data_IF_942148014999
#
_entry.id   IF_942148014999
#
_cell.length_a   1.000
_cell.length_b   1.000
_cell.length_c   1.000
_cell.angle_alpha   90.00
_cell.angle_beta   90.00
_cell.angle_gamma   90.00
#
_symmetry.space_group_name_H-M   'P 1'
#
loop_
_entity.id
_entity.type
_entity.pdbx_description
1 polymer ?
#
# COMPACT_ATOMS: atom_id res chain seq x y z
N UNK A 1 -21.99 -1.51 -15.27
CA UNK A 1 -20.48 -1.67 -15.13
C UNK A 1 -19.64 -1.71 -13.69
N UNK A 2 -19.75 -2.36 -12.63
CA UNK A 2 -19.24 -2.63 -11.28
C UNK A 2 -17.44 -3.26 -12.23
N UNK A 3 -17.33 -3.81 -13.01
CA UNK A 3 -16.32 -4.61 -13.06
C UNK A 3 -15.23 -3.34 -13.69
N UNK A 4 -15.69 -2.23 -13.93
CA UNK A 4 -14.12 -1.12 -14.45
C UNK A 4 -13.77 -0.76 -13.05
N UNK A 5 -14.40 -0.57 -11.98
CA UNK A 5 -14.30 0.98 -10.95
C UNK A 5 -13.29 -0.41 -10.11
N UNK A 6 -13.42 -1.39 -9.93
CA UNK A 6 -12.46 -3.13 -9.77
C UNK A 6 -10.82 -2.51 -10.34
N UNK A 7 -10.66 -2.24 -11.88
CA UNK A 7 -9.74 -2.27 -12.27
C UNK A 7 -8.80 -1.00 -12.44
N UNK A 8 -10.03 0.18 -12.46
CA UNK A 8 -9.29 1.02 -12.53
C UNK A 8 -9.16 2.08 -11.08
N UNK A 9 -9.83 1.55 -10.14
CA UNK A 9 -8.98 2.48 -8.88
C UNK A 9 -8.72 1.25 -7.84
N UNK A 10 -7.02 1.72 -8.82
CA UNK A 10 -5.85 1.49 -7.56
C UNK A 10 -5.83 1.64 -5.95
N UNK A 11 -6.92 2.47 -5.53
CA UNK A 11 -6.61 2.85 -4.71
C UNK A 11 -8.30 3.38 -3.65
N UNK A 12 -8.71 1.62 -3.88
CA UNK A 12 -9.80 1.59 -2.97
C UNK A 12 -10.24 1.53 -1.67
N UNK A 13 -8.63 0.82 -1.41
CA UNK A 13 -8.82 0.99 0.68
C UNK A 13 -7.51 1.67 0.72
N UNK A 14 -6.90 2.71 1.01
CA UNK A 14 -5.78 3.62 1.59
C UNK A 14 -5.80 3.42 2.63
N UNK A 15 -4.47 3.41 3.40
CA UNK A 15 -3.91 3.09 4.94
C UNK A 15 -2.79 4.47 4.88
N UNK A 16 -3.16 5.17 5.79
CA UNK A 16 -2.40 6.34 6.20
C UNK A 16 -1.21 5.95 7.56
N UNK A 17 -0.35 6.15 7.25
CA UNK A 17 0.77 5.63 8.88
C UNK A 17 1.31 7.15 8.96
N UNK A 18 1.07 7.46 10.37
CA UNK A 18 2.43 8.87 10.88
C UNK A 18 2.95 8.64 11.43
N UNK A 19 4.36 8.23 10.89
CA UNK A 19 5.57 8.19 12.03
C UNK A 19 6.34 9.67 12.69
N UNK A 20 6.99 9.59 13.68
CA UNK A 20 7.95 10.85 13.91
C UNK A 20 9.37 10.57 13.53
N UNK A 21 9.75 9.57 12.63
CA UNK A 21 10.98 9.41 12.85
C UNK A 21 10.80 8.32 11.20
N UNK A 22 11.52 9.01 10.26
CA UNK A 22 11.80 8.24 8.93
C UNK A 22 12.42 6.88 8.72
N UNK A 23 13.36 6.43 10.19
CA UNK A 23 13.83 4.83 10.19
C UNK A 23 12.36 4.69 10.96
N UNK A 24 11.45 4.38 11.02
CA UNK A 24 10.29 3.54 11.86
C UNK A 24 9.05 3.62 10.55
N UNK A 25 9.17 4.52 9.34
CA UNK A 25 8.50 4.47 8.00
C UNK A 25 9.13 3.38 7.51
N UNK A 26 10.43 2.84 7.65
CA UNK A 26 11.20 1.63 6.49
C UNK A 26 10.93 0.44 7.74
N UNK A 27 11.01 0.51 9.20
CA UNK A 27 10.41 -0.68 9.76
C UNK A 27 9.18 -1.06 9.46
N UNK A 28 8.47 -0.13 9.41
CA UNK A 28 6.74 -0.57 9.40
C UNK A 28 7.02 -0.98 7.88
N UNK A 29 6.96 -0.49 6.96
CA UNK A 29 7.09 -1.00 5.41
C UNK A 29 7.54 -2.30 5.64
N UNK A 30 8.81 -2.78 6.12
CA UNK A 30 9.61 -3.96 6.25
C UNK A 30 8.63 -5.32 6.88
N UNK A 31 8.12 -4.77 7.99
CA UNK A 31 7.17 -5.79 8.68
C UNK A 31 5.63 -5.81 8.02
N UNK A 32 5.50 -4.77 7.59
CA UNK A 32 4.44 -5.21 6.60
C UNK A 32 4.50 -6.14 5.03
N UNK A 33 5.40 -5.75 4.82
CA UNK A 33 5.99 -6.64 3.60
C UNK A 33 6.39 -8.01 3.88
N UNK A 34 6.66 -8.16 4.84
CA UNK A 34 7.42 -9.68 5.59
C UNK A 34 6.13 -10.62 5.83
N UNK A 35 4.94 -10.23 6.25
CA UNK A 35 3.53 -11.12 6.16
C UNK A 35 3.23 -11.71 5.27
N UNK A 36 3.22 -13.03 5.76
CA UNK A 36 3.47 -14.38 4.41
C UNK A 36 1.89 -14.15 3.69
N UNK A 37 0.67 -13.41 3.95
CA UNK A 37 -0.38 -12.94 3.20
C UNK A 37 -0.54 -11.80 2.77
N UNK A 38 0.74 -10.68 2.51
CA UNK A 38 0.77 -9.87 1.97
C UNK A 38 1.83 -9.92 0.53
N UNK A 39 1.27 -9.37 -0.41
CA UNK A 39 1.91 -9.45 -1.63
C UNK A 39 2.38 -8.05 -1.62
N UNK A 40 3.46 -7.36 -1.89
CA UNK A 40 3.84 -6.36 -2.44
C UNK A 40 3.71 -6.62 -3.75
N UNK A 41 3.17 -5.03 -4.23
CA UNK A 41 3.16 -5.07 -5.77
C UNK A 41 3.63 -3.69 -6.36
N UNK A 42 4.15 -2.64 -5.67
CA UNK A 42 4.93 -1.64 -6.15
C UNK A 42 5.04 -0.96 -4.99
N UNK A 43 6.68 -0.52 -4.46
CA UNK A 43 6.66 1.14 -3.69
C UNK A 43 7.09 2.33 -4.51
N UNK A 44 6.95 3.23 -3.92
CA UNK A 44 7.75 4.90 -4.52
C UNK A 44 7.93 5.29 -3.39
N UNK A 45 9.37 5.35 -3.24
CA UNK A 45 10.00 6.04 -2.08
C UNK A 45 10.59 7.08 -2.22
N UNK A 46 9.48 8.36 -1.85
CA UNK A 46 9.90 9.78 -2.26
C UNK A 46 10.14 10.77 -0.75
N UNK A 47 10.88 9.29 -0.27
CA UNK A 47 11.80 9.71 1.00
C UNK A 47 13.18 9.89 0.59
N UNK A 48 13.62 8.93 -0.35
CA UNK A 48 15.12 9.02 -1.04
C UNK A 48 15.12 9.62 -2.26
N UNK A 49 13.79 9.71 -2.65
CA UNK A 49 13.77 10.50 -4.45
C UNK A 49 13.03 11.51 -4.00
N UNK A 50 12.89 12.41 -3.22
CA UNK A 50 11.87 13.70 -3.04
C UNK A 50 11.23 14.39 -4.66
N UNK A 51 9.97 14.57 -4.52
CA UNK A 51 9.16 15.23 -5.97
C UNK A 51 10.06 16.71 -6.03
N UNK A 52 10.01 17.34 -7.06
CA UNK A 52 10.72 18.79 -7.54
C UNK A 52 10.05 19.81 -6.31
N UNK A 53 8.64 19.54 -6.15
CA UNK A 53 7.85 20.43 -5.18
C UNK A 53 8.07 20.06 -3.35
N UNK A 54 9.23 19.10 -3.12
CA UNK A 54 9.82 18.67 -1.78
C UNK A 54 8.80 17.80 -1.21
N UNK A 55 7.79 17.12 -2.00
CA UNK A 55 6.73 16.06 -1.06
C UNK A 55 8.00 14.94 -1.06
N UNK A 56 7.87 14.61 0.49
CA UNK A 56 8.63 13.24 1.15
C UNK A 56 7.67 12.63 1.29
N UNK A 57 7.10 11.43 1.09
CA UNK A 57 6.05 9.91 1.56
C UNK A 57 6.74 9.44 0.97
N UNK A 58 6.42 7.56 1.76
CA UNK A 58 6.41 6.32 1.36
C UNK A 58 5.04 5.65 1.03
N UNK A 59 5.08 5.59 -0.51
CA UNK A 59 3.94 4.42 -0.85
C UNK A 59 4.28 3.36 -0.69
N UNK A 60 3.33 2.11 -0.91
CA UNK A 60 3.25 0.87 -0.99
C UNK A 60 1.89 0.30 -0.93
N UNK A 61 1.90 -0.10 -2.56
CA UNK A 61 0.90 -0.71 -3.10
C UNK A 61 1.17 -2.36 -2.62
N UNK A 62 0.10 -2.44 -1.80
CA UNK A 62 -0.18 -3.90 -1.42
C UNK A 62 -1.38 -4.49 -2.00
N UNK A 63 -1.19 -6.14 -1.86
CA UNK A 63 -2.32 -7.00 -2.34
C UNK A 63 -2.35 -7.85 -1.01
N UNK A 64 -3.87 -7.63 -0.60
CA UNK A 64 -4.32 -8.61 1.02
C UNK A 64 -5.24 -9.53 0.78
N UNK A 65 -5.57 -10.60 0.62
CA UNK A 65 -6.44 -11.67 0.84
C UNK A 65 -7.88 -11.04 2.34
N UNK A 66 -9.02 -10.57 1.53
CA UNK A 66 -9.88 -10.44 2.15
C UNK A 66 -11.14 -11.21 2.26
N UNK A 67 -11.62 -11.59 3.26
CA UNK A 67 -12.37 -12.66 3.47
C UNK A 67 -14.15 -12.64 3.16
N UNK A 68 -14.96 -12.55 1.85
CA UNK A 68 -16.16 -11.90 2.04
C UNK A 68 -16.88 -13.44 2.43
N UNK A 69 -18.09 -13.25 2.92
CA UNK A 69 -18.91 -14.67 2.83
C UNK A 69 -19.04 -15.49 1.11
N UNK A 70 -18.50 -14.59 0.12
CA UNK A 70 -18.62 -15.47 -0.82
C UNK A 70 -17.24 -16.19 -1.31
N UNK A 71 -16.58 -16.31 0.00
CA UNK A 71 -14.82 -16.52 -0.50
C UNK A 71 -14.14 -15.52 0.04
N UNK A 72 -12.68 -15.95 -0.36
CA UNK A 72 -11.49 -15.11 -0.18
C UNK A 72 -11.43 -14.58 -1.85
N UNK A 73 -11.02 -13.09 -1.51
CA UNK A 73 -10.64 -12.07 -2.46
C UNK A 73 -9.27 -11.32 -2.56
N UNK A 74 -8.72 -11.25 -2.94
CA UNK A 74 -7.39 -10.75 -2.83
C UNK A 74 -7.82 -8.88 -4.10
N UNK A 75 -7.46 -8.00 -2.59
CA UNK A 75 -7.56 -6.33 -2.54
C UNK A 75 -6.27 -6.23 -3.11
N UNK A 76 -6.55 -4.65 -3.53
CA UNK A 76 -5.16 -3.84 -3.78
C UNK A 76 -5.61 -2.40 -2.75
N UNK A 77 -4.48 -2.50 -2.14
CA UNK A 77 -4.30 -1.67 -0.73
C UNK A 77 -3.28 -0.85 -0.67
N UNK A 78 -3.46 0.76 -0.77
CA UNK A 78 -2.08 1.87 -0.87
C UNK A 78 -2.01 2.39 0.55
#
# INVERSE_FOLDING_TARGET
NMDNMQNCLSDIAGIRIVCSFTSDIYRIADRISSQSDIQVLTVKNYIANPKPNGYKSYHMVVSVPVYLSTGPVNVKVE
#
